data_IF_230360836867
#
_entry.id   IF_230360836867
#
_cell.length_a   1.000
_cell.length_b   1.000
_cell.length_c   1.000
_cell.angle_alpha   90.00
_cell.angle_beta   90.00
_cell.angle_gamma   90.00
#
_symmetry.space_group_name_H-M   'P 1'
#
loop_
_entity.id
_entity.type
_entity.pdbx_description
1 polymer ?
#
# COMPACT_ATOMS: atom_id res chain seq x y z
N UNK A 1 -9.71 36.42 -61.01
CA UNK A 1 -8.54 37.09 -61.15
C UNK A 1 -7.61 36.62 -60.04
N UNK A 2 -6.76 36.06 -60.73
CA UNK A 2 -5.30 35.43 -60.02
C UNK A 2 -4.65 36.87 -59.43
N UNK A 3 -4.01 36.20 -58.27
CA UNK A 3 -2.82 37.05 -57.25
C UNK A 3 -1.86 36.09 -57.58
N UNK A 4 -0.93 36.40 -58.32
CA UNK A 4 0.19 36.02 -57.99
C UNK A 4 1.01 36.37 -56.63
N UNK A 5 1.52 35.56 -55.94
CA UNK A 5 2.67 35.77 -55.05
C UNK A 5 3.94 35.13 -55.45
N UNK A 6 4.94 36.13 -55.62
CA UNK A 6 6.26 35.83 -56.24
C UNK A 6 7.11 35.71 -54.88
N UNK A 7 7.55 34.33 -54.69
CA UNK A 7 8.26 34.22 -53.47
C UNK A 7 9.80 34.07 -54.55
N UNK A 8 11.00 35.05 -53.67
CA UNK A 8 12.15 35.04 -54.26
C UNK A 8 12.98 33.62 -53.63
N UNK A 9 14.02 33.20 -54.35
CA UNK A 9 14.50 32.16 -53.73
C UNK A 9 15.55 32.79 -52.10
N UNK A 10 15.76 32.00 -51.70
CA UNK A 10 16.60 32.07 -50.24
C UNK A 10 17.71 31.37 -50.60
N UNK A 11 18.98 32.16 -50.65
CA UNK A 11 20.25 31.49 -50.86
C UNK A 11 20.90 30.88 -49.47
N UNK A 12 20.91 29.57 -49.80
CA UNK A 12 21.71 29.02 -48.25
C UNK A 12 23.12 28.99 -48.42
N UNK A 13 23.72 30.40 -47.73
CA UNK A 13 25.10 30.27 -47.32
C UNK A 13 25.53 29.00 -46.59
N UNK A 14 26.44 27.95 -47.43
CA UNK A 14 26.64 27.07 -46.80
C UNK A 14 28.21 27.57 -46.31
N UNK A 15 28.33 27.95 -44.70
CA UNK A 15 29.59 28.05 -44.35
C UNK A 15 29.61 26.67 -43.88
N UNK A 16 30.97 26.11 -44.41
CA UNK A 16 31.56 25.10 -43.81
C UNK A 16 32.02 24.90 -42.00
N UNK A 17 31.01 23.72 -41.67
CA UNK A 17 31.63 24.03 -39.56
C UNK A 17 33.22 23.88 -39.82
N UNK A 18 33.57 24.66 -38.83
CA UNK A 18 34.95 24.62 -39.01
C UNK A 18 35.38 23.60 -37.92
N UNK A 19 36.31 22.73 -38.08
CA UNK A 19 37.19 22.00 -36.88
C UNK A 19 37.09 21.05 -36.66
N UNK A 20 37.19 19.76 -36.71
CA UNK A 20 37.58 18.70 -35.87
C UNK A 20 37.45 18.89 -34.46
N UNK A 21 36.48 18.93 -33.30
CA UNK A 21 36.76 18.91 -31.75
C UNK A 21 37.78 17.51 -31.67
N UNK A 22 38.97 17.28 -31.35
CA UNK A 22 39.66 16.32 -31.01
C UNK A 22 38.44 16.14 -29.64
N UNK A 23 37.95 14.49 -29.91
CA UNK A 23 37.65 13.75 -29.20
C UNK A 23 38.40 13.23 -27.84
N UNK A 24 38.31 14.46 -26.70
CA UNK A 24 39.45 13.63 -25.60
C UNK A 24 38.61 12.26 -25.15
N UNK A 25 39.05 11.02 -25.20
CA UNK A 25 38.10 10.27 -24.58
C UNK A 25 38.07 10.43 -23.27
N UNK A 26 36.25 10.29 -22.99
CA UNK A 26 36.33 10.52 -21.73
C UNK A 26 37.09 9.72 -20.50
N UNK A 27 36.74 10.14 -19.55
CA UNK A 27 37.90 9.40 -18.17
C UNK A 27 37.38 8.11 -17.90
N UNK A 28 37.83 6.82 -17.46
CA UNK A 28 37.39 5.92 -17.68
C UNK A 28 36.86 5.25 -16.92
N UNK A 29 36.08 6.12 -15.40
CA UNK A 29 34.90 6.39 -14.86
C UNK A 29 33.66 6.66 -15.59
N UNK A 30 33.75 7.57 -16.70
CA UNK A 30 32.34 8.26 -17.59
C UNK A 30 31.85 7.00 -18.12
N UNK A 31 32.95 6.44 -18.58
CA UNK A 31 32.75 5.17 -19.97
C UNK A 31 31.77 4.08 -19.19
N UNK A 32 31.49 4.18 -17.91
CA UNK A 32 30.64 2.61 -16.91
C UNK A 32 29.11 3.75 -18.06
N UNK A 33 28.95 4.73 -17.66
CA UNK A 33 27.66 5.74 -17.98
C UNK A 33 27.03 5.67 -19.41
N UNK A 34 28.52 5.39 -20.22
CA UNK A 34 27.67 5.17 -21.83
C UNK A 34 26.88 4.34 -21.69
N UNK A 35 27.22 3.21 -20.94
CA UNK A 35 26.37 1.94 -20.98
C UNK A 35 24.78 1.57 -20.52
N UNK A 36 24.47 3.27 -19.87
CA UNK A 36 23.44 3.56 -19.70
C UNK A 36 22.22 4.40 -20.59
N UNK A 37 22.55 4.31 -21.28
CA UNK A 37 21.57 5.04 -22.73
C UNK A 37 22.23 6.60 -22.64
N UNK A 38 23.25 6.95 -22.46
CA UNK A 38 24.14 8.79 -22.41
C UNK A 38 24.55 8.95 -23.64
N UNK A 39 24.41 9.72 -24.61
CA UNK A 39 25.68 9.72 -25.23
C UNK A 39 26.78 10.44 -25.04
N UNK A 40 27.51 10.65 -25.15
CA UNK A 40 29.00 11.40 -25.18
C UNK A 40 28.52 13.07 -25.46
N UNK A 41 27.54 13.44 -26.50
CA UNK A 41 27.19 14.71 -26.39
C UNK A 41 25.80 15.28 -24.96
N UNK A 42 25.39 14.23 -24.43
CA UNK A 42 24.70 14.44 -23.41
C UNK A 42 25.25 14.38 -21.93
N UNK A 43 25.88 13.75 -21.88
CA UNK A 43 27.89 14.09 -21.05
C UNK A 43 27.88 15.33 -20.84
N UNK A 44 28.22 15.55 -21.81
CA UNK A 44 28.60 16.90 -22.36
C UNK A 44 28.19 18.11 -22.23
N UNK A 45 26.83 17.73 -22.47
CA UNK A 45 26.05 18.98 -21.89
C UNK A 45 25.21 19.22 -20.81
N UNK A 46 25.69 18.43 -20.33
CA UNK A 46 25.23 17.90 -18.65
C UNK A 46 26.45 18.62 -18.43
N UNK A 47 27.65 18.56 -18.43
CA UNK A 47 28.95 18.75 -17.57
C UNK A 47 28.72 20.37 -18.01
N UNK A 48 28.70 20.27 -19.43
CA UNK A 48 28.36 22.04 -19.63
C UNK A 48 27.43 22.99 -19.01
N UNK A 49 26.13 22.24 -19.09
CA UNK A 49 25.37 22.83 -18.31
C UNK A 49 25.37 23.34 -16.65
N UNK A 50 25.77 22.38 -15.88
CA UNK A 50 26.60 22.54 -14.76
C UNK A 50 28.06 23.62 -14.95
N UNK A 51 28.33 23.27 -15.52
CA UNK A 51 29.22 24.72 -15.44
C UNK A 51 29.36 25.91 -15.49
N UNK A 52 28.19 25.98 -16.97
CA UNK A 52 27.36 27.43 -17.26
C UNK A 52 26.58 28.12 -16.40
N UNK A 53 25.86 27.00 -15.14
CA UNK A 53 25.26 27.52 -14.12
C UNK A 53 26.01 28.18 -13.06
N UNK A 54 27.32 28.03 -13.20
CA UNK A 54 28.25 28.20 -11.76
C UNK A 54 29.31 29.41 -12.43
N UNK A 55 29.11 29.92 -13.41
CA UNK A 55 29.78 31.30 -14.24
C UNK A 55 29.38 32.42 -13.50
N UNK A 56 28.37 32.59 -12.01
CA UNK A 56 28.05 33.95 -12.01
C UNK A 56 29.25 33.88 -10.74
N UNK A 57 29.76 35.02 -10.74
CA UNK A 57 31.02 35.46 -9.92
C UNK A 57 30.52 35.99 -8.67
N UNK A 58 29.00 36.31 -8.44
CA UNK A 58 28.44 36.83 -7.34
C UNK A 58 27.41 36.23 -6.52
N UNK A 59 27.38 34.88 -6.43
CA UNK A 59 26.51 34.00 -5.36
C UNK A 59 27.58 33.25 -4.83
N UNK A 60 28.04 33.83 -3.39
CA UNK A 60 28.74 33.24 -1.96
C UNK A 60 28.11 31.71 -1.65
N UNK A 61 27.17 31.17 -2.26
CA UNK A 61 26.49 29.88 -2.18
C UNK A 61 27.21 29.03 -3.67
N UNK A 62 28.69 28.74 -3.62
CA UNK A 62 28.61 27.84 -4.49
C UNK A 62 28.41 26.15 -4.00
N UNK A 63 27.15 25.89 -4.87
CA UNK A 63 27.19 24.73 -4.76
C UNK A 63 28.16 23.37 -4.88
N UNK A 64 28.45 22.90 -4.11
CA UNK A 64 29.54 21.92 -4.60
C UNK A 64 29.41 21.33 -5.56
N UNK A 65 30.19 21.17 -6.79
CA UNK A 65 30.26 20.49 -7.83
C UNK A 65 30.58 18.79 -7.11
N UNK A 66 29.32 18.55 -7.70
CA UNK A 66 28.71 16.98 -7.40
C UNK A 66 29.01 16.34 -8.70
N UNK A 67 29.98 15.11 -9.38
CA UNK A 67 30.38 14.35 -10.33
C UNK A 67 29.15 13.88 -10.60
N UNK A 68 28.41 14.30 -12.17
CA UNK A 68 27.08 13.61 -12.55
C UNK A 68 26.82 12.16 -11.98
N UNK A 69 27.34 10.83 -11.59
CA UNK A 69 26.84 9.62 -11.01
C UNK A 69 26.66 9.92 -9.47
N UNK A 70 27.34 10.73 -9.15
CA UNK A 70 26.48 11.20 -7.96
C UNK A 70 25.21 11.79 -7.80
N UNK A 71 25.16 12.62 -8.87
CA UNK A 71 23.75 13.35 -8.89
C UNK A 71 22.84 12.40 -9.46
N UNK A 72 22.87 11.38 -10.65
CA UNK A 72 22.04 10.32 -10.90
C UNK A 72 21.82 9.45 -9.70
N UNK A 73 22.62 9.25 -8.70
CA UNK A 73 22.83 8.14 -7.60
C UNK A 73 22.03 9.09 -6.50
N UNK A 74 21.76 9.99 -6.29
CA UNK A 74 21.09 11.07 -5.57
C UNK A 74 19.63 11.17 -6.06
N UNK A 75 19.25 10.72 -7.45
CA UNK A 75 18.10 10.96 -7.97
C UNK A 75 17.25 9.37 -7.80
N UNK A 76 18.15 8.79 -7.56
CA UNK A 76 17.21 7.49 -7.13
C UNK A 76 16.61 7.46 -5.83
N UNK A 77 17.29 8.39 -4.34
CA UNK A 77 16.70 7.99 -3.53
C UNK A 77 15.49 9.74 -3.35
N UNK A 78 15.66 10.33 -4.29
CA UNK A 78 14.35 11.49 -3.86
C UNK A 78 13.50 10.94 -3.71
N UNK A 79 12.64 11.46 -2.53
CA UNK A 79 11.40 10.91 -2.72
C UNK A 79 10.41 11.02 -3.85
N UNK A 80 9.35 9.94 -4.01
CA UNK A 80 8.81 9.89 -5.00
C UNK A 80 7.44 10.63 -5.67
N UNK A 81 7.44 11.80 -4.35
CA UNK A 81 6.08 12.99 -4.90
C UNK A 81 7.04 14.01 -5.70
N UNK A 82 8.35 13.77 -5.19
CA UNK A 82 9.59 14.77 -6.27
C UNK A 82 10.45 14.67 -7.16
N UNK A 83 10.31 13.20 -7.58
CA UNK A 83 11.29 12.70 -8.64
C UNK A 83 10.53 14.06 -10.06
N UNK A 84 9.33 13.96 -10.15
CA UNK A 84 8.94 14.53 -11.41
C UNK A 84 9.25 16.11 -11.17
N UNK A 85 9.80 16.28 -10.41
CA UNK A 85 9.94 17.91 -10.40
C UNK A 85 11.59 18.21 -10.87
N UNK A 86 11.95 17.25 -10.98
CA UNK A 86 13.68 17.07 -10.83
C UNK A 86 13.67 16.77 -12.42
N UNK A 87 12.86 16.50 -12.98
CA UNK A 87 12.45 15.88 -14.31
C UNK A 87 12.71 17.61 -15.37
N UNK A 88 12.55 17.83 -14.78
CA UNK A 88 12.05 18.99 -15.36
C UNK A 88 13.52 20.41 -15.56
N UNK A 89 14.67 19.82 -14.50
CA UNK A 89 15.33 20.93 -14.64
C UNK A 89 16.34 20.67 -16.05
N UNK A 90 16.55 19.48 -16.41
CA UNK A 90 17.31 19.16 -17.52
C UNK A 90 17.27 17.88 -18.40
N UNK A 91 17.67 18.11 -19.86
CA UNK A 91 17.46 16.79 -20.21
C UNK A 91 17.77 15.53 -19.93
N UNK A 92 19.29 15.96 -19.27
CA UNK A 92 19.82 14.40 -18.74
C UNK A 92 19.28 13.61 -17.76
N UNK A 93 18.33 14.70 -16.58
CA UNK A 93 17.23 14.13 -15.51
C UNK A 93 16.55 13.68 -16.37
N UNK A 94 15.73 14.20 -17.04
CA UNK A 94 14.47 13.78 -17.69
C UNK A 94 14.88 12.33 -18.30
N UNK A 95 16.26 12.25 -19.27
CA UNK A 95 16.22 10.68 -19.77
C UNK A 95 16.76 9.75 -18.29
N UNK A 96 17.30 9.96 -17.54
CA UNK A 96 17.90 9.29 -16.23
C UNK A 96 16.41 9.05 -15.66
N UNK A 97 15.64 9.89 -15.67
CA UNK A 97 14.17 9.43 -14.68
C UNK A 97 13.79 8.57 -15.59
N UNK A 98 13.31 8.55 -17.29
CA UNK A 98 12.42 7.93 -18.00
C UNK A 98 13.11 6.37 -18.57
N UNK A 99 14.76 6.25 -17.68
CA UNK A 99 15.27 4.70 -17.65
C UNK A 99 15.59 4.25 -16.40
N UNK A 100 16.75 4.59 -16.35
CA UNK A 100 17.48 3.54 -14.94
C UNK A 100 16.93 4.16 -13.51
N UNK A 101 15.92 5.62 -13.36
CA UNK A 101 16.00 5.83 -11.87
C UNK A 101 14.14 5.66 -12.16
N UNK A 102 13.60 5.54 -12.96
CA UNK A 102 12.27 4.80 -12.91
C UNK A 102 12.53 2.93 -13.01
N UNK A 103 13.22 2.81 -13.14
CA UNK A 103 13.42 1.18 -13.13
C UNK A 103 14.20 0.75 -11.76
N UNK A 104 15.14 1.89 -11.01
CA UNK A 104 15.24 1.51 -9.61
C UNK A 104 14.03 1.60 -8.57
N UNK A 105 13.04 2.85 -8.56
CA UNK A 105 12.08 2.31 -8.30
C UNK A 105 10.51 1.74 -8.43
N UNK A 106 11.03 1.14 -9.98
CA UNK A 106 10.04 -0.23 -10.26
C UNK A 106 10.75 -1.06 -9.12
N UNK A 107 11.82 -1.97 -9.13
CA UNK A 107 12.74 -2.71 -8.20
C UNK A 107 11.82 -2.87 -6.65
N UNK A 108 11.47 -1.26 -5.94
CA UNK A 108 11.12 -1.56 -5.13
C UNK A 108 9.57 -1.52 -5.02
N UNK A 109 9.03 -1.34 -6.26
CA UNK A 109 6.91 -1.43 -5.92
C UNK A 109 6.86 -2.50 -5.84
N UNK A 110 5.76 -2.65 -5.03
CA UNK A 110 4.54 -3.51 -4.55
C UNK A 110 3.41 -3.43 -5.04
N UNK A 111 2.89 -4.71 -5.53
CA UNK A 111 1.24 -4.81 -6.51
C UNK A 111 0.59 -5.11 -5.14
N UNK A 112 -1.03 -4.45 -4.48
CA UNK A 112 -1.63 -4.79 -3.75
C UNK A 112 -2.92 -5.70 -4.23
N UNK A 113 -3.30 -6.66 -4.31
CA UNK A 113 -4.40 -6.76 -4.94
C UNK A 113 -5.58 -6.93 -3.18
N UNK A 114 -6.93 -6.31 -3.32
CA UNK A 114 -7.82 -6.36 -2.20
C UNK A 114 -8.98 -7.38 -2.78
N UNK A 115 -9.38 -8.14 -1.84
CA UNK A 115 -10.24 -8.71 -1.78
C UNK A 115 -11.51 -8.82 -1.77
N UNK A 116 -11.70 -7.48 -0.87
CA UNK A 116 -12.92 -6.73 -0.51
C UNK A 116 -13.07 -6.70 1.27
N UNK A 117 -13.93 -6.09 1.81
CA UNK A 117 -14.12 -5.52 2.77
C UNK A 117 -14.84 -6.92 3.92
N UNK A 118 -14.45 -6.91 5.05
CA UNK A 118 -15.02 -7.96 6.13
C UNK A 118 -16.40 -8.48 5.77
N UNK A 119 -17.38 -7.63 5.50
CA UNK A 119 -18.81 -8.12 5.32
C UNK A 119 -19.41 -8.37 4.12
N UNK A 120 -18.14 -8.36 2.94
CA UNK A 120 -18.41 -8.91 1.85
C UNK A 120 -18.00 -10.46 1.85
N UNK A 121 -19.58 -11.06 0.97
CA UNK A 121 -19.63 -12.56 0.64
C UNK A 121 -18.26 -12.84 -0.24
N UNK A 122 -17.38 -13.91 -0.13
CA UNK A 122 -17.25 -15.13 1.00
C UNK A 122 -16.61 -14.72 2.04
N UNK A 123 -16.06 -13.75 2.25
CA UNK A 123 -15.43 -12.61 3.02
C UNK A 123 -15.48 -12.72 4.70
N UNK A 124 -16.51 -12.56 4.91
CA UNK A 124 -17.86 -12.48 6.09
C UNK A 124 -17.98 -13.98 6.86
N UNK A 125 -17.23 -15.28 6.35
CA UNK A 125 -17.38 -16.21 7.04
C UNK A 125 -15.94 -16.65 8.13
N UNK A 126 -15.20 -15.71 7.43
CA UNK A 126 -13.63 -16.05 7.83
C UNK A 126 -13.58 -15.02 9.18
N UNK A 127 -12.93 -15.90 10.44
CA UNK A 127 -12.11 -15.54 11.13
C UNK A 127 -11.75 -14.11 11.10
N UNK A 128 -11.37 -13.07 12.33
CA UNK A 128 -10.48 -12.24 11.65
C UNK A 128 -8.61 -12.70 11.69
N UNK A 129 -8.38 -13.66 11.90
CA UNK A 129 -7.04 -13.90 11.74
C UNK A 129 -6.83 -14.29 10.09
N UNK A 130 -8.08 -15.87 9.45
CA UNK A 130 -7.50 -15.83 8.11
C UNK A 130 -8.44 -14.37 7.27
N UNK A 131 -9.18 -13.69 7.63
CA UNK A 131 -9.37 -12.76 7.18
C UNK A 131 -7.84 -11.92 6.78
N UNK A 132 -7.52 -11.13 7.76
CA UNK A 132 -6.16 -10.74 8.04
C UNK A 132 -5.14 -10.69 6.45
N UNK A 133 -5.11 -12.49 7.00
CA UNK A 133 -4.03 -13.24 6.00
C UNK A 133 -4.32 -13.33 4.22
N UNK A 134 -5.98 -13.29 4.18
CA UNK A 134 -6.57 -12.97 2.87
C UNK A 134 -6.47 -11.88 2.18
N UNK A 135 -7.41 -11.08 3.02
CA UNK A 135 -8.41 -10.27 2.24
C UNK A 135 -6.99 -8.96 1.57
N UNK A 136 -5.86 -9.09 1.80
CA UNK A 136 -4.74 -8.32 0.74
C UNK A 136 -3.73 -9.55 -0.09
N UNK A 137 -3.59 -9.45 -1.36
CA UNK A 137 -2.52 -9.81 -2.25
C UNK A 137 -1.52 -9.14 -2.58
N UNK A 138 -0.17 -9.51 -2.31
CA UNK A 138 0.94 -8.92 -2.08
C UNK A 138 1.56 -9.83 -3.40
N UNK A 139 2.20 -8.76 -4.36
CA UNK A 139 3.04 -8.77 -5.59
C UNK A 139 4.02 -8.06 -5.37
N UNK A 140 5.72 -8.88 -5.63
CA UNK A 140 6.97 -7.90 -5.23
C UNK A 140 7.31 -8.05 -7.57
N UNK A 141 8.03 -7.25 -7.77
CA UNK A 141 9.01 -7.08 -9.02
C UNK A 141 9.71 -8.28 -8.75
N UNK A 142 10.13 -9.26 -10.24
CA UNK A 142 10.62 -9.76 -10.02
C UNK A 142 11.27 -9.73 -11.47
N UNK A 143 10.93 -9.68 -12.66
CA UNK A 143 12.18 -9.10 -13.79
C UNK A 143 11.02 -7.85 -14.76
N UNK A 144 12.09 -7.45 -16.09
CA UNK A 144 11.28 -6.70 -16.78
C UNK A 144 11.73 -7.96 -17.82
N UNK A 145 10.28 -8.28 -18.43
CA UNK A 145 9.99 -9.00 -20.10
C UNK A 145 10.42 -8.76 -20.99
N UNK A 146 11.43 -8.94 -21.15
CA UNK A 146 12.40 -8.76 -22.54
C UNK A 146 11.78 -8.88 -23.65
N UNK A 147 11.79 -8.46 -24.70
CA UNK A 147 11.22 -8.34 -26.39
C UNK A 147 11.62 -10.40 -26.98
N UNK A 148 10.66 -10.75 -27.04
CA UNK A 148 10.44 -12.18 -27.39
C UNK A 148 11.26 -12.63 -28.19
N UNK A 149 11.91 -13.89 -27.92
CA UNK A 149 13.44 -14.28 -28.36
C UNK A 149 13.71 -14.27 -30.20
N UNK A 150 12.39 -13.90 -30.63
CA UNK A 150 12.33 -13.80 -32.01
C UNK A 150 13.15 -12.58 -32.66
N UNK A 151 13.56 -11.60 -31.65
CA UNK A 151 14.22 -10.40 -32.00
C UNK A 151 15.73 -10.84 -31.71
N UNK A 152 16.16 -12.11 -32.32
CA UNK A 152 17.27 -11.79 -32.34
C UNK A 152 18.61 -11.05 -33.22
N UNK A 153 18.39 -9.84 -32.44
CA UNK A 153 19.44 -8.69 -32.91
C UNK A 153 19.99 -7.44 -31.70
N UNK A 154 21.27 -7.85 -31.17
CA UNK A 154 22.19 -6.88 -30.81
C UNK A 154 22.00 -6.47 -29.53
N UNK A 155 22.74 -7.29 -28.52
CA UNK A 155 22.77 -7.00 -26.93
C UNK A 155 23.04 -5.71 -26.66
N UNK A 156 22.45 -4.85 -27.08
CA UNK A 156 22.65 -3.02 -26.62
C UNK A 156 21.83 -2.53 -26.21
N UNK A 157 20.64 -3.10 -26.00
CA UNK A 157 19.14 -2.50 -25.20
C UNK A 157 19.31 -2.33 -23.70
N UNK A 158 19.11 -1.52 -23.10
CA UNK A 158 19.28 -1.76 -21.94
C UNK A 158 17.71 -2.44 -21.15
N UNK A 159 18.26 -2.79 -20.04
CA UNK A 159 17.52 -4.29 -19.55
C UNK A 159 15.88 -3.03 -18.84
N UNK A 160 15.91 -1.73 -18.84
CA UNK A 160 14.97 -0.90 -18.63
C UNK A 160 13.82 -0.75 -19.75
N UNK A 161 14.40 -1.40 -20.95
CA UNK A 161 13.68 -1.38 -22.62
C UNK A 161 12.38 -1.54 -22.54
N UNK A 162 12.11 -3.17 -22.02
CA UNK A 162 11.33 -3.73 -22.36
C UNK A 162 9.55 -3.29 -21.15
N UNK A 163 8.83 -3.72 -22.11
CA UNK A 163 7.33 -2.17 -21.96
C UNK A 163 6.64 -3.33 -20.60
N UNK A 164 6.91 -4.39 -20.35
CA UNK A 164 6.32 -5.37 -19.26
C UNK A 164 6.87 -5.44 -18.23
N UNK A 165 6.59 -5.51 -17.19
CA UNK A 165 7.14 -6.04 -16.07
C UNK A 165 6.79 -7.15 -15.17
N UNK A 166 7.47 -8.23 -14.60
CA UNK A 166 6.44 -9.10 -14.15
C UNK A 166 6.78 -9.29 -12.42
N UNK A 167 5.79 -9.27 -11.90
CA UNK A 167 5.83 -9.24 -10.38
C UNK A 167 5.12 -10.94 -9.81
N UNK A 168 5.57 -11.56 -9.09
CA UNK A 168 5.30 -12.78 -8.43
C UNK A 168 4.33 -12.26 -7.20
N UNK A 169 3.46 -13.07 -6.82
CA UNK A 169 2.83 -13.33 -6.12
C UNK A 169 3.21 -13.84 -4.91
N UNK A 170 3.07 -13.30 -3.80
CA UNK A 170 3.75 -14.44 -2.22
C UNK A 170 3.49 -15.67 -2.21
N UNK A 171 4.07 -16.84 -2.15
CA UNK A 171 4.10 -18.18 -2.27
C UNK A 171 3.23 -18.01 -0.76
N UNK A 172 3.21 -17.34 0.52
CA UNK A 172 2.49 -17.90 1.52
C UNK A 172 1.28 -17.68 1.57
N UNK A 173 0.87 -16.34 0.82
CA UNK A 173 -0.51 -15.90 0.73
C UNK A 173 -1.25 -17.32 0.02
N UNK A 174 -0.81 -18.01 -1.47
CA UNK A 174 -0.95 -18.56 -2.08
C UNK A 174 -1.35 -19.76 -1.29
N UNK A 175 -0.48 -20.57 -0.26
CA UNK A 175 -1.02 -21.37 0.01
C UNK A 175 -1.75 -21.21 1.63
N UNK A 176 -2.05 -20.38 1.85
CA UNK A 176 -2.93 -19.84 2.55
C UNK A 176 -4.67 -19.82 1.94
N UNK A 177 -4.73 -18.81 0.78
CA UNK A 177 -5.69 -18.85 0.08
C UNK A 177 -6.18 -20.33 -0.27
N UNK A 178 -5.14 -21.66 -0.79
CA UNK A 178 -5.50 -22.59 -1.05
C UNK A 178 -5.49 -23.58 0.41
N UNK A 179 -5.57 -23.12 1.83
CA UNK A 179 -6.08 -23.59 2.84
C UNK A 179 -7.50 -23.60 3.26
N UNK A 180 -7.22 -21.67 2.59
CA UNK A 180 -8.84 -21.39 3.42
C UNK A 180 -9.91 -21.58 2.39
N UNK A 181 -9.96 -21.76 1.12
CA UNK A 181 -10.53 -22.28 -0.14
C UNK A 181 -10.97 -23.34 0.04
N UNK A 182 -10.81 -24.29 0.77
CA UNK A 182 -10.63 -25.71 0.67
C UNK A 182 -9.73 -26.85 -0.90
N UNK A 183 -9.28 -26.01 -1.69
CA UNK A 183 -8.55 -26.28 -2.62
C UNK A 183 -7.93 -27.16 -1.99
N UNK A 184 -6.72 -27.32 -0.83
CA UNK A 184 -5.65 -28.26 -0.02
C UNK A 184 -5.95 -29.34 -0.18
N UNK A 185 -7.08 -29.32 0.33
CA UNK A 185 -8.16 -31.02 0.73
C UNK A 185 -8.48 -31.43 -0.75
N UNK A 186 -8.53 -30.71 -1.90
CA UNK A 186 -8.97 -31.75 -2.97
C UNK A 186 -7.97 -31.82 -4.06
N UNK A 187 -7.01 -31.94 -3.69
CA UNK A 187 -5.25 -31.70 -4.27
C UNK A 187 -5.16 -30.77 -5.27
N UNK A 188 -6.35 -29.97 -5.40
CA UNK A 188 -6.27 -29.68 -6.45
C UNK A 188 -5.51 -28.17 -6.56
N UNK A 189 -5.42 -27.29 -8.12
CA UNK A 189 -5.05 -25.88 -8.88
C UNK A 189 -6.31 -25.43 -7.75
N UNK A 190 -5.79 -23.67 -7.68
CA UNK A 190 -6.45 -22.44 -6.99
C UNK A 190 -8.00 -22.78 -7.42
N UNK A 191 -8.36 -23.25 -8.64
CA UNK A 191 -9.18 -23.65 -9.54
C UNK A 191 -10.59 -24.40 -9.16
N UNK A 192 -9.67 -25.62 -7.82
CA UNK A 192 -10.50 -26.30 -7.34
C UNK A 192 -11.19 -25.77 -6.15
N UNK A 193 -10.75 -24.76 -5.96
CA UNK A 193 -11.34 -23.64 -4.98
C UNK A 193 -13.13 -23.76 -4.75
N UNK A 194 -13.92 -23.38 -3.90
CA UNK A 194 -15.19 -23.04 -4.06
C UNK A 194 -15.46 -22.25 -4.90
N UNK A 195 -16.83 -22.32 -5.44
CA UNK A 195 -16.86 -21.54 -6.41
C UNK A 195 -17.29 -19.84 -5.94
N UNK A 196 -17.15 -19.95 -4.86
CA UNK A 196 -17.36 -18.10 -4.19
C UNK A 196 -16.07 -17.62 -4.06
N UNK A 197 -15.43 -18.83 -3.56
CA UNK A 197 -13.63 -18.36 -3.93
C UNK A 197 -13.59 -17.75 -5.32
N UNK A 198 -13.70 -18.43 -6.33
CA UNK A 198 -13.43 -18.49 -7.64
C UNK A 198 -13.89 -17.19 -7.85
N UNK A 199 -15.31 -16.54 -7.25
CA UNK A 199 -16.06 -15.48 -7.69
C UNK A 199 -14.85 -13.89 -7.16
N UNK A 200 -14.78 -14.13 -5.63
CA UNK A 200 -13.96 -13.50 -5.46
C UNK A 200 -12.50 -12.92 -5.56
N UNK A 201 -11.73 -14.02 -6.54
CA UNK A 201 -10.64 -14.30 -6.82
C UNK A 201 -10.86 -13.31 -8.65
N UNK A 202 -12.42 -13.78 -8.93
CA UNK A 202 -12.58 -13.00 -10.38
C UNK A 202 -12.54 -11.26 -10.51
N UNK A 203 -12.83 -11.16 -9.34
CA UNK A 203 -12.80 -9.53 -8.62
C UNK A 203 -11.45 -9.02 -9.17
N UNK A 204 -10.25 -9.68 -8.68
CA UNK A 204 -8.74 -9.43 -9.31
C UNK A 204 -8.02 -9.70 -10.23
N UNK A 205 -9.07 -10.77 -11.27
CA UNK A 205 -8.69 -11.31 -12.43
C UNK A 205 -9.11 -10.01 -13.53
N UNK A 206 -9.97 -8.96 -13.23
CA UNK A 206 -10.93 -8.24 -14.06
C UNK A 206 -11.63 -8.67 -14.97
N UNK A 207 -11.75 -10.27 -14.79
CA UNK A 207 -12.41 -10.50 -15.90
C UNK A 207 -14.00 -10.36 -16.03
N UNK A 208 -14.58 -9.80 -14.93
CA UNK A 208 -16.24 -9.33 -14.66
C UNK A 208 -16.03 -7.70 -14.58
N UNK A 209 -17.16 -7.00 -15.55
CA UNK A 209 -17.69 -6.05 -15.36
C UNK A 209 -18.64 -5.68 -14.35
N UNK A 210 -19.04 -6.72 -13.82
CA UNK A 210 -20.42 -6.08 -12.90
C UNK A 210 -20.03 -5.55 -11.46
N UNK A 211 -18.91 -5.26 -11.61
CA UNK A 211 -18.85 -4.36 -10.41
C UNK A 211 -18.67 -2.95 -10.29
N UNK A 212 -19.57 -2.37 -9.46
CA UNK A 212 -19.20 -0.71 -9.44
C UNK A 212 -18.46 0.20 -9.42
N UNK A 213 -18.10 1.09 -10.67
CA UNK A 213 -16.87 1.80 -10.96
C UNK A 213 -16.65 2.50 -10.19
N UNK A 214 -15.39 2.36 -9.76
CA UNK A 214 -14.70 3.19 -8.66
C UNK A 214 -14.53 2.02 -7.43
N UNK A 215 -14.84 1.20 -7.16
CA UNK A 215 -14.19 -0.13 -6.18
C UNK A 215 -12.37 -0.13 -6.48
N UNK A 216 -12.00 -0.36 -5.16
CA UNK A 216 -10.42 -0.66 -5.15
C UNK A 216 -10.62 -1.80 -5.26
N UNK A 217 -9.66 -2.19 -5.94
CA UNK A 217 -9.17 -3.82 -6.56
C UNK A 217 -7.68 -3.63 -6.78
N UNK A 218 -6.83 -3.01 -7.20
CA UNK A 218 -5.37 -2.80 -6.87
C UNK A 218 -4.95 -1.39 -6.55
N UNK A 219 -3.91 -2.08 -5.51
CA UNK A 219 -3.04 -0.50 -5.27
C UNK A 219 -1.35 -1.12 -5.39
N UNK A 220 -1.11 0.52 -6.06
CA UNK A 220 0.62 -0.11 -5.84
C UNK A 220 1.04 0.82 -4.70
N UNK A 221 2.12 0.31 -4.23
CA UNK A 221 3.04 0.63 -2.95
C UNK A 221 4.11 1.20 -3.62
N UNK A 222 4.84 2.06 -3.37
CA UNK A 222 6.32 2.68 -3.88
C UNK A 222 6.55 3.98 -2.30
N UNK A 223 8.01 2.78 -2.03
CA UNK A 223 8.32 3.46 -0.84
C UNK A 223 7.24 3.70 0.51
N UNK A 224 6.79 5.31 1.09
CA UNK A 224 6.03 5.53 1.51
C UNK A 224 4.32 6.04 0.53
N UNK A 225 4.35 5.87 -0.29
CA UNK A 225 3.24 6.47 -1.10
C UNK A 225 2.26 4.82 -1.60
N UNK A 226 1.39 5.03 -1.18
CA UNK A 226 -0.14 4.08 -1.68
C UNK A 226 -0.86 4.63 -2.63
N UNK A 227 -1.38 4.23 -4.00
CA UNK A 227 -2.36 5.05 -4.72
C UNK A 227 -3.20 3.68 -5.40
N UNK A 228 -4.38 4.01 -5.43
CA UNK A 228 -4.46 2.91 -6.38
C UNK A 228 -4.12 2.88 -8.19
N UNK A 229 -4.18 1.64 -8.78
CA UNK A 229 -3.81 1.44 -9.76
C UNK A 229 -4.28 2.33 -11.22
N UNK A 230 -5.65 1.91 -11.04
CA UNK A 230 -6.55 2.53 -12.16
C UNK A 230 -7.77 2.37 -11.89
N UNK A 231 -9.20 2.94 -12.62
CA UNK A 231 -10.27 2.49 -12.10
C UNK A 231 -10.99 1.83 -13.31
N UNK A 232 -10.61 2.23 -14.64
CA UNK A 232 -11.55 1.36 -15.72
C UNK A 232 -10.57 -0.15 -15.73
N UNK A 233 -11.85 -0.76 -15.92
CA UNK A 233 -11.62 -2.23 -16.09
C UNK A 233 -11.28 -2.54 -17.46
N UNK A 234 -11.67 -1.64 -18.74
CA UNK A 234 -11.05 -2.03 -19.74
C UNK A 234 -10.06 -1.21 -20.26
N UNK A 235 -9.39 -0.36 -19.44
CA UNK A 235 -7.94 -0.14 -19.64
C UNK A 235 -6.86 -0.91 -18.23
N UNK A 236 -7.34 -1.34 -17.38
CA UNK A 236 -7.19 -2.66 -16.91
C UNK A 236 -6.45 -3.83 -17.52
N UNK A 237 -7.70 -4.28 -18.51
CA UNK A 237 -7.14 -5.96 -18.80
C UNK A 237 -6.05 -5.63 -19.71
N UNK A 238 -6.06 -4.57 -20.41
CA UNK A 238 -5.05 -3.81 -21.53
C UNK A 238 -3.90 -3.85 -20.70
N UNK A 239 -3.53 -3.65 -19.91
CA UNK A 239 -2.09 -3.02 -18.93
C UNK A 239 -1.92 -4.10 -18.23
N UNK A 240 -2.74 -4.97 -17.42
CA UNK A 240 -2.35 -5.82 -16.51
C UNK A 240 -3.21 -6.94 -16.64
N UNK A 241 -2.31 -8.08 -16.87
CA UNK A 241 -2.69 -9.54 -16.86
C UNK A 241 -2.11 -10.26 -15.42
N UNK A 242 -2.98 -10.97 -15.26
CA UNK A 242 -3.39 -11.27 -14.28
C UNK A 242 -3.01 -13.28 -14.67
N UNK A 243 -2.42 -14.30 -14.21
CA UNK A 243 -2.16 -15.55 -13.75
C UNK A 243 -1.23 -15.75 -12.57
N UNK A 244 -2.77 -16.06 -12.22
CA UNK A 244 -3.09 -17.29 -10.68
C UNK A 244 -1.89 -18.51 -10.99
N UNK A 245 -2.33 -19.20 -12.00
CA UNK A 245 -1.45 -20.50 -12.25
C UNK A 245 -0.44 -20.08 -11.59
N UNK A 246 0.40 -19.21 -12.41
CA UNK A 246 1.92 -19.05 -12.18
C UNK A 246 2.26 -18.12 -11.25
N UNK A 247 1.35 -17.51 -10.53
CA UNK A 247 1.12 -16.85 -9.53
C UNK A 247 2.20 -15.26 -9.84
N UNK A 248 1.96 -15.12 -11.00
CA UNK A 248 2.81 -13.74 -11.55
C UNK A 248 1.82 -12.82 -12.11
N UNK A 249 1.50 -11.51 -12.51
CA UNK A 249 1.09 -10.40 -12.78
C UNK A 249 2.19 -9.33 -13.71
N UNK A 250 1.60 -9.25 -14.81
CA UNK A 250 2.37 -8.50 -16.09
C UNK A 250 1.73 -7.19 -15.84
N UNK A 251 2.26 -6.15 -15.76
CA UNK A 251 2.12 -4.84 -15.80
C UNK A 251 2.63 -4.23 -17.42
N UNK A 252 2.03 -2.82 -18.34
CA UNK A 252 2.72 -1.59 -18.79
C UNK A 252 3.30 -0.98 -17.47
N UNK A 253 4.96 -0.95 -17.17
CA UNK A 253 5.28 -0.62 -16.08
C UNK A 253 5.69 0.77 -16.09
N UNK A 254 6.03 1.14 -17.46
CA UNK A 254 6.26 2.86 -17.66
C UNK A 254 4.82 3.57 -17.55
N UNK A 255 4.39 3.32 -17.91
CA UNK A 255 3.01 4.28 -18.20
C UNK A 255 2.70 4.04 -16.95
N UNK A 256 2.19 3.01 -16.18
CA UNK A 256 1.54 2.76 -14.51
C UNK A 256 2.77 3.64 -13.74
N UNK A 257 3.77 3.23 -14.12
CA UNK A 257 4.76 4.41 -12.67
C UNK A 257 4.40 6.04 -12.95
N UNK A 258 4.75 6.37 -14.32
CA UNK A 258 4.32 7.48 -14.63
C UNK A 258 3.05 8.23 -14.14
N UNK A 259 2.05 7.74 -14.31
CA UNK A 259 0.41 7.41 -13.90
C UNK A 259 0.76 8.10 -12.25
N UNK A 260 1.33 7.01 -11.97
CA UNK A 260 1.38 6.83 -10.06
C UNK A 260 2.62 8.07 -9.58
N UNK A 261 3.37 8.46 -10.59
CA UNK A 261 4.28 9.28 -9.66
C UNK A 261 3.39 10.88 -10.21
N UNK A 262 2.72 10.84 -11.05
CA UNK A 262 1.93 12.52 -11.41
C UNK A 262 0.93 12.63 -10.02
N UNK A 263 0.30 11.48 -9.99
CA UNK A 263 -0.48 10.84 -9.40
C UNK A 263 -0.36 11.86 -7.47
N UNK A 264 0.84 11.05 -6.99
CA UNK A 264 1.28 11.40 -6.08
C UNK A 264 2.13 13.13 -5.98
N UNK A 265 2.98 13.15 -6.69
CA UNK A 265 3.42 14.54 -7.13
C UNK A 265 1.54 15.46 -7.02
N UNK A 266 0.76 15.30 -7.17
CA UNK A 266 -0.54 16.13 -7.30
C UNK A 266 -1.42 15.93 -5.87
N UNK A 267 -0.85 14.99 -5.30
CA UNK A 267 -1.68 14.88 -4.17
C UNK A 267 -0.87 15.75 -3.31
N UNK A 268 0.53 15.46 -3.41
CA UNK A 268 1.77 16.58 -2.61
C UNK A 268 1.45 18.11 -2.54
N UNK A 269 1.19 18.35 -3.90
CA UNK A 269 0.80 19.78 -4.04
C UNK A 269 -0.62 20.33 -3.71
N UNK A 270 -1.58 19.27 -3.54
CA UNK A 270 -3.06 19.70 -3.03
C UNK A 270 -2.76 19.47 -1.22
N UNK A 271 -2.25 19.03 -1.14
CA UNK A 271 -1.75 18.81 1.16
C UNK A 271 -1.56 20.87 0.86
N UNK A 272 -0.18 20.71 0.11
CA UNK A 272 0.46 22.25 0.71
C UNK A 272 -0.77 22.83 0.57
N UNK A 273 -1.65 23.16 -1.07
CA UNK A 273 -2.37 24.28 -1.14
C UNK A 273 -3.26 23.93 -0.58
N UNK A 274 -3.83 22.91 0.25
CA UNK A 274 -5.31 22.58 0.78
C UNK A 274 -4.81 23.01 2.78
N UNK A 275 -3.61 23.09 2.86
CA UNK A 275 -3.32 23.23 4.29
C UNK A 275 -4.09 24.01 5.18
N UNK A 276 -4.46 24.69 4.68
CA UNK A 276 -5.24 25.96 6.08
C UNK A 276 -6.99 25.90 5.07
N UNK A 277 -7.60 24.82 4.55
CA UNK A 277 -8.87 24.56 4.16
C UNK A 277 -9.56 24.13 5.67
N UNK A 278 -10.88 24.34 6.05
CA UNK A 278 -11.51 23.39 6.58
C UNK A 278 -11.82 21.98 5.77
N UNK A 279 -11.71 20.91 6.33
CA UNK A 279 -11.49 19.54 6.02
C UNK A 279 -13.08 19.19 6.79
N UNK A 280 -13.33 18.22 5.69
CA UNK A 280 -14.82 17.45 6.06
C UNK A 280 -14.52 16.12 6.89
N UNK A 281 -12.91 15.11 6.77
CA UNK A 281 -12.88 14.24 7.47
C UNK A 281 -11.27 14.38 8.00
N UNK A 282 -10.59 14.47 7.16
CA UNK A 282 -9.37 15.25 7.60
C UNK A 282 -8.10 15.43 6.54
N UNK A 283 -7.31 16.32 6.70
CA UNK A 283 -6.89 16.81 5.81
C UNK A 283 -5.94 15.88 4.20
N UNK A 284 -5.81 14.94 4.98
CA UNK A 284 -5.02 13.80 4.06
C UNK A 284 -6.51 12.92 3.31
N UNK A 285 -6.87 12.65 3.87
CA UNK A 285 -8.07 11.62 3.55
C UNK A 285 -8.69 12.78 2.78
N UNK A 286 -9.62 13.98 3.08
CA UNK A 286 -9.49 14.93 2.11
C UNK A 286 -9.02 14.97 0.53
N UNK A 287 -7.95 15.35 0.83
CA UNK A 287 -7.22 15.56 -0.27
C UNK A 287 -6.89 14.09 -1.10
N UNK A 288 -6.83 13.17 -0.50
CA UNK A 288 -6.85 11.42 -1.14
C UNK A 288 -8.25 11.55 -2.14
N UNK A 289 -9.47 11.93 -1.39
CA UNK A 289 -10.33 11.68 -2.12
C UNK A 289 -10.59 12.69 -3.10
N UNK A 290 -10.00 14.23 -3.30
CA UNK A 290 -10.23 15.02 -4.27
C UNK A 290 -9.50 14.14 -5.29
N UNK A 291 -7.88 14.25 -4.94
CA UNK A 291 -7.41 13.97 -6.18
C UNK A 291 -8.07 11.64 -6.68
N UNK A 292 -8.49 11.23 -5.91
CA UNK A 292 -9.20 9.77 -6.27
C UNK A 292 -10.56 10.12 -7.31
N UNK A 293 -11.40 11.16 -6.95
CA UNK A 293 -12.61 11.48 -7.25
C UNK A 293 -12.52 12.28 -8.99
N UNK A 294 -11.38 12.92 -8.96
CA UNK A 294 -10.54 13.39 -10.24
C UNK A 294 -10.46 12.70 -11.35
N UNK A 295 -9.10 11.27 -10.50
CA UNK A 295 -9.08 10.53 -11.29
C UNK A 295 -10.23 9.87 -12.57
N UNK A 296 -11.10 9.30 -11.33
CA UNK A 296 -11.85 8.33 -11.80
C UNK A 296 -13.19 9.41 -12.83
N UNK A 297 -13.58 10.73 -12.71
CA UNK A 297 -13.87 11.57 -13.32
C UNK A 297 -13.75 11.71 -14.96
N UNK A 298 -11.84 11.61 -14.71
CA UNK A 298 -11.29 11.41 -16.33
C UNK A 298 -11.15 10.32 -16.63
N UNK A 299 -11.63 9.34 -16.09
CA UNK A 299 -11.68 8.11 -17.05
C UNK A 299 -13.16 7.66 -17.29
N UNK A 300 -13.93 8.28 -17.04
CA UNK A 300 -15.44 8.19 -17.58
C UNK A 300 -15.54 8.53 -19.32
N UNK A 301 -16.15 7.83 -19.81
CA UNK A 301 -16.71 8.18 -21.56
C UNK A 301 -17.97 8.83 -21.48
N UNK A 302 -18.02 10.07 -22.20
CA UNK A 302 -19.35 11.00 -21.84
C UNK A 302 -20.10 10.45 -23.01
N UNK A 303 -19.98 9.42 -23.76
CA UNK A 303 -20.72 9.04 -24.48
C UNK A 303 -21.71 7.83 -24.07
N UNK A 304 -20.74 7.20 -23.13
CA UNK A 304 -21.13 5.80 -22.24
C UNK A 304 -23.10 6.49 -21.57
N UNK A 305 -23.71 5.67 -21.16
CA UNK A 305 -24.55 6.01 -20.51
C UNK A 305 -24.20 5.60 -18.83
N UNK A 306 -23.83 4.49 -18.97
CA UNK A 306 -23.23 4.03 -16.96
C UNK A 306 -22.27 4.96 -16.64
N UNK A 307 -21.26 5.63 -17.52
CA UNK A 307 -20.58 6.52 -17.47
C UNK A 307 -21.31 8.00 -16.71
N UNK A 308 -21.89 8.13 -17.46
CA UNK A 308 -22.74 9.45 -17.15
C UNK A 308 -23.27 9.22 -15.89
N UNK A 309 -23.60 8.39 -15.76
CA UNK A 309 -24.61 8.08 -14.48
C UNK A 309 -23.23 8.07 -13.26
N UNK A 310 -22.90 7.00 -13.77
CA UNK A 310 -21.43 7.22 -12.43
C UNK A 310 -21.20 8.65 -12.30
N UNK A 311 -20.63 9.65 -13.60
CA UNK A 311 -20.41 11.41 -13.45
C UNK A 311 -21.36 12.06 -12.76
N UNK A 312 -22.98 11.60 -12.67
CA UNK A 312 -23.43 11.98 -11.89
C UNK A 312 -23.49 11.87 -10.21
N UNK A 313 -23.42 10.59 -9.86
CA UNK A 313 -23.15 10.02 -8.42
C UNK A 313 -22.54 10.36 -8.08
N UNK A 314 -21.18 10.64 -8.55
CA UNK A 314 -19.74 11.32 -7.97
C UNK A 314 -20.18 12.73 -7.43
N UNK A 315 -21.03 13.39 -8.47
CA UNK A 315 -21.11 14.86 -7.61
C UNK A 315 -22.57 14.74 -6.83
N UNK A 316 -22.62 13.86 -6.40
CA UNK A 316 -23.99 13.50 -4.79
C UNK A 316 -23.07 13.42 -3.92
N UNK A 317 -21.85 12.83 -4.24
CA UNK A 317 -21.37 12.37 -2.79
C UNK A 317 -20.65 13.44 -1.63
N UNK A 318 -20.27 13.02 -0.49
CA UNK A 318 -20.25 14.05 0.38
C UNK A 318 -19.10 14.81 -0.18
N UNK A 319 -19.41 16.63 -0.03
CA UNK A 319 -18.78 17.36 -0.67
C UNK A 319 -16.81 17.75 0.17
N UNK A 320 -16.23 17.69 -0.06
CA UNK A 320 -15.40 17.76 0.32
C UNK A 320 -14.63 18.91 1.18
N UNK A 321 -13.50 19.67 1.95
CA UNK A 321 -13.05 20.32 2.54
C UNK A 321 -14.00 21.42 3.08
N UNK A 322 -14.98 21.11 4.08
CA UNK A 322 -15.58 21.62 4.83
C UNK A 322 -16.99 22.20 4.61
N UNK A 323 -17.49 21.47 3.52
CA UNK A 323 -18.29 21.83 2.19
C UNK A 323 -19.98 21.78 2.95
N UNK A 324 -20.52 22.13 3.10
CA UNK A 324 -22.24 21.37 3.48
C UNK A 324 -22.49 20.65 2.81
N UNK A 325 -22.81 19.37 3.49
CA UNK A 325 -23.65 18.22 2.37
C UNK A 325 -25.30 18.19 2.24
N UNK A 326 -25.83 18.25 1.12
CA UNK A 326 -27.02 18.11 1.16
C UNK A 326 -26.85 16.43 1.01
N UNK A 327 -28.05 15.95 2.29
CA UNK A 327 -27.81 13.72 2.67
C UNK A 327 -28.33 13.46 1.28
N UNK A 328 -27.69 13.04 0.46
CA UNK A 328 -27.80 12.37 -0.88
C UNK A 328 -27.07 11.09 -0.61
N UNK A 329 -28.31 10.05 -0.48
CA UNK A 329 -27.68 8.73 -0.48
C UNK A 329 -27.19 7.74 -1.47
N UNK A 330 -25.82 7.91 -1.70
CA UNK A 330 -25.37 7.03 -2.94
C UNK A 330 -25.02 5.98 -2.91
N UNK A 331 -25.39 5.20 -3.63
CA UNK A 331 -24.30 4.02 -3.95
C UNK A 331 -22.93 3.56 -3.99
N UNK A 332 -22.39 4.94 -4.58
CA UNK A 332 -20.51 4.67 -4.66
C UNK A 332 -19.91 5.70 -2.96
N UNK A 333 -21.15 6.52 -2.30
CA UNK A 333 -20.30 6.69 -0.75
C UNK A 333 -19.85 5.17 -0.09
N UNK A 334 -20.54 4.30 0.17
CA UNK A 334 -19.81 3.28 0.82
C UNK A 334 -18.34 2.79 0.22
N UNK A 335 -18.60 2.96 -1.20
CA UNK A 335 -17.61 2.15 -1.97
C UNK A 335 -16.20 3.40 -2.23
N UNK A 336 -16.35 4.34 -2.00
CA UNK A 336 -15.26 5.73 -1.61
C UNK A 336 -14.78 5.44 -0.25
N UNK A 337 -15.38 4.97 0.68
CA UNK A 337 -15.36 4.72 2.33
C UNK A 337 -14.58 3.88 2.10
N UNK A 338 -14.79 2.62 1.69
CA UNK A 338 -13.96 1.48 1.90
C UNK A 338 -12.57 1.60 1.38
N UNK A 339 -12.76 2.42 0.01
CA UNK A 339 -11.50 2.30 -0.83
C UNK A 339 -10.40 3.36 -0.07
N UNK A 340 -11.32 4.49 0.35
CA UNK A 340 -10.17 5.64 1.48
C UNK A 340 -9.60 4.64 2.35
N UNK A 341 -10.91 4.06 3.07
CA UNK A 341 -10.24 3.51 4.62
C UNK A 341 -8.64 2.60 4.26
N UNK A 342 -9.01 1.79 3.46
CA UNK A 342 -7.89 0.67 2.86
C UNK A 342 -6.78 1.50 2.72
N UNK A 343 -6.48 2.28 1.76
CA UNK A 343 -6.13 3.67 1.00
C UNK A 343 -5.04 4.12 1.83
N UNK A 344 -5.40 4.96 2.86
CA UNK A 344 -4.91 5.59 4.30
C UNK A 344 -4.16 4.22 5.46
N UNK A 345 -4.78 3.31 5.37
CA UNK A 345 -4.45 1.98 6.69
C UNK A 345 -3.12 1.87 5.52
N UNK A 346 -3.01 1.54 4.16
CA UNK A 346 -1.97 0.89 3.22
C UNK A 346 -1.04 1.87 3.65
N UNK A 347 -1.59 3.57 3.50
CA UNK A 347 0.12 4.34 3.71
C UNK A 347 0.46 4.68 5.02
N UNK A 348 -0.05 4.67 5.69
CA UNK A 348 0.26 4.57 7.23
C UNK A 348 1.21 3.43 7.53
N UNK A 349 0.75 2.11 6.76
CA UNK A 349 1.33 0.71 6.93
C UNK A 349 3.01 1.15 6.57
N UNK A 350 3.19 1.41 5.08
CA UNK A 350 4.09 1.92 4.44
C UNK A 350 5.06 3.33 4.76
N UNK A 351 4.05 4.26 5.64
CA UNK A 351 5.30 5.61 6.17
C UNK A 351 5.58 5.01 7.52
N UNK A 352 5.26 3.66 7.93
CA UNK A 352 5.61 3.72 9.45
C UNK A 352 7.79 2.98 9.39
N UNK A 353 8.65 2.97 10.37
CA UNK A 353 9.64 2.81 10.49
C UNK A 353 9.79 1.04 10.70
N UNK A 354 10.69 0.37 10.51
CA UNK A 354 10.80 -0.90 11.18
C UNK A 354 10.63 -0.95 12.05
N UNK A 355 11.09 -0.09 13.12
CA UNK A 355 11.54 -0.04 14.66
C UNK A 355 10.04 0.42 15.18
N UNK A 356 9.58 1.00 14.64
CA UNK A 356 7.95 1.49 14.88
C UNK A 356 6.90 0.51 14.60
N UNK A 357 7.06 -0.32 13.49
CA UNK A 357 6.37 -1.97 13.00
C UNK A 357 6.67 -2.59 14.43
N UNK A 358 7.57 -3.16 14.56
CA UNK A 358 8.01 -4.00 15.51
C UNK A 358 7.91 -3.55 17.18
N UNK A 359 7.62 -2.42 17.36
CA UNK A 359 6.96 -1.53 18.36
C UNK A 359 5.50 -1.74 18.75
N UNK A 360 4.72 -1.86 17.32
CA UNK A 360 3.13 -1.83 17.39
C UNK A 360 2.99 -3.33 17.62
N UNK A 361 3.75 -4.01 16.92
CA UNK A 361 3.76 -5.73 16.84
C UNK A 361 3.64 -6.41 18.55
N UNK A 362 4.52 -5.84 19.11
CA UNK A 362 5.41 -6.08 20.47
C UNK A 362 4.26 -5.38 21.38
N UNK A 363 3.47 -4.80 21.30
CA UNK A 363 2.92 -3.82 21.69
C UNK A 363 1.32 -4.67 21.25
N UNK A 364 0.98 -5.02 20.63
CA UNK A 364 -0.47 -5.80 20.21
C UNK A 364 -0.29 -7.20 20.55
N UNK A 365 1.12 -8.12 20.78
CA UNK A 365 1.39 -8.90 21.09
C UNK A 365 1.30 -8.99 22.99
N UNK A 366 2.11 -8.13 23.72
CA UNK A 366 1.75 -8.07 24.70
C UNK A 366 0.08 -7.22 25.40
N UNK A 367 -0.69 -7.08 24.45
CA UNK A 367 -1.69 -6.61 24.69
C UNK A 367 -3.46 -8.00 24.92
N UNK A 368 -2.86 -8.99 23.99
CA UNK A 368 -3.28 -9.82 23.81
C UNK A 368 -3.14 -10.96 24.76
N UNK A 369 -1.61 -11.00 25.19
CA UNK A 369 -1.15 -11.87 26.19
C UNK A 369 -2.18 -11.22 27.66
N UNK A 370 -2.33 -9.95 27.83
CA UNK A 370 -2.76 -9.50 28.73
C UNK A 370 -4.26 -9.84 28.91
N UNK A 371 -5.18 -9.31 27.81
CA UNK A 371 -6.34 -10.15 27.31
C UNK A 371 -6.17 -11.70 28.01
N UNK A 372 -5.91 -12.56 27.37
CA UNK A 372 -5.81 -13.80 27.71
C UNK A 372 -5.25 -13.97 28.97
N UNK A 373 -4.98 -13.41 30.25
CA UNK A 373 -4.50 -13.75 31.27
C UNK A 373 -5.64 -13.76 32.37
N UNK A 374 -6.13 -11.92 32.29
CA UNK A 374 -7.39 -11.46 32.60
C UNK A 374 -8.42 -12.51 32.69
N UNK A 375 -8.44 -13.01 31.19
CA UNK A 375 -9.49 -14.23 30.84
C UNK A 375 -9.23 -15.52 31.66
N UNK A 376 -8.32 -15.57 31.62
CA UNK A 376 -8.17 -16.90 32.52
C UNK A 376 -8.18 -16.70 33.93
N UNK A 377 -7.92 -15.71 34.51
CA UNK A 377 -7.77 -15.27 35.82
C UNK A 377 -9.94 -15.03 36.37
N UNK A 378 -10.67 -14.45 35.31
CA UNK A 378 -11.87 -14.22 35.57
C UNK A 378 -12.41 -15.66 35.01
N UNK A 379 -12.00 -16.77 34.24
CA UNK A 379 -12.63 -17.82 34.78
C UNK A 379 -12.35 -18.78 35.77
N UNK A 380 -11.10 -18.66 36.80
CA UNK A 380 -10.87 -19.40 37.87
C UNK A 380 -11.77 -18.70 39.27
N UNK A 381 -11.98 -17.37 39.38
CA UNK A 381 -12.66 -16.76 39.64
C UNK A 381 -14.04 -16.87 39.47
N UNK A 382 -14.79 -17.33 38.71
CA UNK A 382 -16.12 -17.82 38.20
C UNK A 382 -16.41 -19.41 38.82
N UNK A 383 -15.06 -20.13 38.66
CA UNK A 383 -14.83 -21.27 39.29
C UNK A 383 -15.42 -21.27 41.03
N UNK A 384 -14.21 -20.57 41.18
CA UNK A 384 -14.40 -20.51 42.52
C UNK A 384 -15.67 -19.81 43.64
N UNK A 385 -16.22 -19.36 42.73
CA UNK A 385 -17.52 -18.60 42.73
C UNK A 385 -18.28 -19.67 42.99
N UNK A 386 -18.51 -20.70 42.05
CA UNK A 386 -19.01 -21.79 41.79
C UNK A 386 -19.16 -22.52 42.80
N UNK A 387 -18.29 -22.58 43.51
CA UNK A 387 -18.35 -23.71 44.81
C UNK A 387 -18.70 -23.09 46.27
N UNK A 388 -18.53 -21.11 45.97
CA UNK A 388 -19.13 -20.13 47.03
C UNK A 388 -20.35 -20.38 47.28
N UNK A 389 -21.28 -20.50 46.15
CA UNK A 389 -22.77 -20.11 45.43
C UNK A 389 -23.88 -20.65 46.35
N UNK A 390 -23.98 -19.92 47.64
CA UNK A 390 -25.09 -20.36 48.65
C UNK A 390 -26.54 -19.55 48.13
N UNK A 391 -27.54 -20.19 48.25
CA UNK A 391 -28.78 -19.49 48.09
C UNK A 391 -28.62 -18.16 48.63
N UNK A 392 -28.71 -17.16 47.80
CA UNK A 392 -28.53 -15.20 48.60
C UNK A 392 -27.33 -14.34 48.41
N UNK A 393 -26.21 -15.00 48.63
CA UNK A 393 -24.68 -13.99 48.08
C UNK A 393 -24.56 -14.07 46.91
N UNK A 394 -24.97 -13.06 45.82
CA UNK A 394 -23.84 -12.35 44.66
C UNK A 394 -23.46 -11.81 44.33
N UNK A 395 -21.90 -12.54 44.56
CA UNK A 395 -20.93 -11.29 45.10
C UNK A 395 -20.58 -10.93 42.94
N UNK A 396 -20.62 -10.31 42.97
CA UNK A 396 -20.53 -9.47 41.65
C UNK A 396 -18.91 -9.05 41.22
N UNK A 397 -17.69 -9.56 41.06
CA UNK A 397 -16.70 -8.04 40.80
C UNK A 397 -16.73 -8.38 39.42
N UNK A 398 -16.87 -7.20 39.14
CA UNK A 398 -17.06 -6.05 37.63
C UNK A 398 -15.46 -6.78 36.92
N UNK A 399 -14.90 -7.57 36.63
CA UNK A 399 -13.88 -7.84 35.50
C UNK A 399 -14.63 -7.40 34.20
N UNK A 400 -15.96 -8.08 33.80
CA UNK A 400 -16.11 -7.86 32.44
C UNK A 400 -16.27 -6.76 31.55
N UNK A 401 -16.50 -5.28 31.97
CA UNK A 401 -15.87 -4.82 31.45
C UNK A 401 -15.24 -3.88 30.65
N UNK A 402 -13.71 -4.50 30.97
CA UNK A 402 -12.51 -4.34 30.23
C UNK A 402 -12.34 -5.46 29.49
N UNK A 403 -13.28 -6.47 29.59
CA UNK A 403 -12.96 -7.57 28.45
C UNK A 403 -13.84 -7.64 27.39
N UNK A 404 -15.23 -7.31 27.78
CA UNK A 404 -16.03 -6.39 26.90
C UNK A 404 -15.92 -5.64 25.59
N UNK A 405 -14.75 -4.65 25.97
CA UNK A 405 -14.27 -3.66 25.15
C UNK A 405 -13.12 -4.29 24.36
N UNK A 406 -12.58 -5.55 24.27
CA UNK A 406 -11.65 -6.33 23.47
C UNK A 406 -12.08 -6.40 22.28
N UNK A 407 -13.64 -6.86 21.75
CA UNK A 407 -14.47 -7.04 20.57
C UNK A 407 -14.15 -5.58 19.96
N UNK A 408 -14.05 -4.34 20.50
CA UNK A 408 -13.80 -3.35 19.00
C UNK A 408 -12.56 -2.88 18.70
N UNK A 409 -11.66 -3.83 19.63
CA UNK A 409 -9.59 -3.10 19.19
C UNK A 409 -9.19 -3.82 17.55
N UNK A 410 -8.74 -2.90 16.99
CA UNK A 410 -8.67 -3.90 15.50
C UNK A 410 -7.54 -4.88 15.71
N UNK A 411 -7.52 -6.14 15.20
CA UNK A 411 -5.93 -6.96 15.00
C UNK A 411 -4.77 -6.18 14.80
N UNK A 412 -5.01 -5.68 13.65
CA UNK A 412 -3.95 -5.08 12.83
C UNK A 412 -3.90 -3.50 13.75
N UNK A 413 -2.54 -3.65 14.02
CA UNK A 413 -1.83 -2.46 15.21
C UNK A 413 -1.72 -1.03 14.57
N UNK A 414 -1.57 -1.46 13.55
CA UNK A 414 -1.34 -0.37 12.01
C UNK A 414 -2.64 0.21 11.75
N UNK A 415 -3.61 -0.40 12.22
CA UNK A 415 -4.94 0.15 12.39
C UNK A 415 -5.65 0.47 13.23
N UNK A 416 -4.59 0.78 14.21
CA UNK A 416 -5.63 1.52 16.11
C UNK A 416 -4.88 2.88 15.79
N UNK A 417 -6.14 4.12 16.07
CA UNK A 417 -6.30 5.12 15.99
C UNK A 417 -5.12 5.31 17.04
N UNK A 418 -4.18 6.53 17.03
CA UNK A 418 -3.39 7.05 17.99
C UNK A 418 -3.97 7.17 19.51
N UNK A 419 -4.87 7.52 19.81
CA UNK A 419 -5.79 7.62 21.12
C UNK A 419 -6.34 6.32 21.36
N UNK A 420 -6.44 5.22 20.83
CA UNK A 420 -6.63 3.81 21.37
C UNK A 420 -5.31 3.07 21.51
N UNK A 421 -3.71 3.56 20.71
CA UNK A 421 -2.56 2.95 20.76
C UNK A 421 -1.92 3.51 22.31
N UNK A 422 -2.48 4.86 22.81
CA UNK A 422 -2.13 5.07 23.67
C UNK A 422 -2.64 4.65 25.07
N UNK A 423 -3.88 4.46 24.74
CA UNK A 423 -4.79 3.79 25.54
C UNK A 423 -4.35 2.56 26.22
N UNK A 424 -4.01 1.50 24.83
CA UNK A 424 -3.61 0.25 24.93
C UNK A 424 -2.26 0.40 25.59
N UNK A 425 -1.20 1.58 25.18
CA UNK A 425 0.04 1.32 26.18
C UNK A 425 -0.28 1.76 27.49
N UNK A 426 -1.31 2.37 28.01
CA UNK A 426 -1.68 2.62 29.34
C UNK A 426 -2.20 1.62 30.32
N UNK A 427 -2.77 0.48 29.32
CA UNK A 427 -2.86 -0.60 29.96
C UNK A 427 -2.01 -1.82 29.92
N UNK A 428 -1.09 -1.82 29.22
CA UNK A 428 -0.34 -2.80 29.60
C UNK A 428 1.38 -2.03 29.81
N UNK A 429 1.09 -1.66 30.37
CA UNK A 429 2.61 -0.86 31.49
C UNK A 429 1.85 -1.22 32.51
N UNK A 430 0.28 -0.56 32.93
CA UNK A 430 -0.08 -1.28 34.50
C UNK A 430 -0.71 -2.63 34.45
N UNK A 431 -0.89 -3.35 33.55
CA UNK A 431 -0.82 -4.96 33.42
C UNK A 431 0.69 -5.47 33.54
N UNK A 432 1.70 -5.30 33.34
CA UNK A 432 2.78 -5.69 33.48
C UNK A 432 3.58 -5.40 34.74
N UNK A 433 3.19 -3.80 35.29
CA UNK A 433 3.59 -2.98 36.78
C UNK A 433 2.97 -4.02 37.68
N UNK A 434 1.66 -4.88 37.49
CA UNK A 434 1.01 -5.36 38.41
C UNK A 434 1.03 -7.30 37.71
N UNK A 435 1.55 -7.21 37.09
CA UNK A 435 1.33 -9.15 36.54
C UNK A 435 1.62 -9.93 37.68
N UNK A 436 3.31 -9.41 38.74
CA UNK A 436 3.35 -10.79 39.87
C UNK A 436 2.01 -10.68 40.89
N UNK A 437 1.63 -9.79 41.16
CA UNK A 437 0.29 -9.63 41.90
C UNK A 437 -0.93 -10.56 41.51
N UNK A 438 -1.39 -10.14 39.75
CA UNK A 438 -2.04 -10.85 39.40
C UNK A 438 -1.67 -12.63 39.02
N UNK A 439 -0.59 -12.56 39.24
CA UNK A 439 0.21 -14.38 39.18
C UNK A 439 -0.04 -14.77 40.79
N UNK A 440 0.40 -13.78 41.55
CA UNK A 440 -0.75 -14.62 42.97
C UNK A 440 -1.99 -14.99 43.10
N UNK A 441 -2.33 -13.97 42.74
CA UNK A 441 -3.95 -14.24 43.18
C UNK A 441 -4.35 -15.29 42.33
N UNK A 442 -4.07 -15.60 40.83
CA UNK A 442 -4.22 -16.65 39.92
C UNK A 442 -3.48 -18.11 40.94
N UNK A 443 -2.36 -18.30 41.27
CA UNK A 443 -1.96 -19.20 42.10
C UNK A 443 -2.99 -19.54 42.99
N UNK A 444 -3.07 -18.27 44.25
CA UNK A 444 -4.57 -18.75 44.95
C UNK A 444 -5.43 -19.01 44.78
N UNK A 445 -5.99 -18.68 43.93
CA UNK A 445 -7.50 -18.93 43.03
C UNK A 445 -7.41 -20.47 42.82
N UNK A 446 -6.36 -20.92 42.17
CA UNK A 446 -5.84 -22.21 41.83
C UNK A 446 -6.06 -23.11 43.24
N UNK A 447 -5.07 -22.95 44.09
CA UNK A 447 -5.28 -23.42 44.62
C UNK A 447 -6.61 -23.84 45.49
N UNK A 448 -7.20 -23.00 46.12
CA UNK A 448 -8.41 -22.93 46.71
C UNK A 448 -9.52 -23.67 45.75
N UNK A 449 -9.78 -23.52 44.33
CA UNK A 449 -10.70 -24.23 43.89
C UNK A 449 -9.85 -26.10 44.07
N UNK A 450 -8.70 -25.88 43.89
CA UNK A 450 -8.19 -27.73 44.23
C UNK A 450 -9.14 -27.94 45.84
N UNK A 451 -8.63 -27.18 46.38
CA UNK A 451 -9.24 -27.45 47.84
C UNK A 451 -10.72 -27.65 47.92
N UNK A 452 -11.20 -27.08 47.33
CA UNK A 452 -12.91 -27.17 47.76
C UNK A 452 -13.56 -27.97 46.78
N UNK A 453 -12.79 -28.76 45.71
CA UNK A 453 -12.94 -29.82 44.49
C UNK A 453 -12.89 -30.99 45.54
N UNK A 454 -12.49 -30.84 46.73
CA UNK A 454 -12.12 -32.12 47.24
C UNK A 454 -13.93 -33.08 47.44
N UNK A 455 -13.49 -34.22 47.20
CA UNK A 455 -15.32 -35.19 47.30
C UNK A 455 -15.41 -34.64 48.91
N UNK A 456 -16.57 -34.54 48.95
CA UNK A 456 -17.23 -34.59 50.75
C UNK A 456 -16.82 -35.93 51.33
N UNK A 457 -16.64 -37.11 50.26
CA UNK A 457 -16.47 -38.44 51.00
C UNK A 457 -14.86 -38.64 51.48
N UNK A 458 -14.42 -37.52 51.06
CA UNK A 458 -12.59 -37.67 52.02
C UNK A 458 -12.39 -37.48 52.96
N UNK A 459 -13.30 -36.83 53.72
CA UNK A 459 -13.64 -37.01 55.33
C UNK A 459 -13.75 -38.16 55.96
N UNK A 460 -14.57 -39.23 55.18
CA UNK A 460 -14.68 -40.48 55.98
C UNK A 460 -14.58 -41.72 55.99
N UNK A 461 -12.98 -41.66 55.55
CA UNK A 461 -12.11 -42.98 55.68
C UNK A 461 -11.43 -42.74 57.08
N UNK A 462 -11.49 -42.10 57.60
CA UNK A 462 -10.78 -42.19 59.16
C UNK A 462 -11.43 -41.81 60.13
N UNK A 463 -12.34 -43.77 60.31
CA UNK A 463 -12.11 -44.12 61.84
C UNK A 463 -13.85 -44.41 62.06
N UNK A 464 -14.26 -45.53 61.22
CA UNK A 464 -15.08 -46.37 62.36
C UNK A 464 -14.62 -47.87 62.66
N UNK A 465 -13.83 -47.76 63.47
CA UNK A 465 -13.59 -48.93 64.34
C UNK A 465 -14.71 -48.43 65.51
N UNK A 466 -15.50 -49.59 65.54
CA UNK A 466 -16.00 -49.39 67.22
C UNK A 466 -16.57 -51.17 66.94
#
# INVERSE_FOLDING_TARGET
MSQSRTSAPVTLSSSPPPGGKHHQPLPGYLVRHLNLGFNQDDISALLSAIDSSQVSPSSNTRLAHLPAELLLQILEYVPVDHVLDWRLVCRSFRDAIDGRVLFHHLHRTELIGYMGSRYSHPLTALDDEQYERLHLLRARFECIQGPTPDASAKNDTPVWSGRQALFRIDDSWLDEFRHISGAAARKGDIWDSDRLWIDALSRLCLCSSDELIGTLRWCIRLDHAVLDLDFSAQRLVSEVCFSMRKGSIRINWKDTMFRFLKTERALRLMLEKKRNSPFTYSHMEDCLRAIRRDRLFANLNRDDRDDRNTAWHLRLLTPLFGRPSENHNTNLQPIEDEAITLLLLLRRAAALSPTQTHHLETLAANYRSMENELHELDNAFGEFKAYMSLPGFQMNILLPAMIRNADSVPRNPVAWSDELRVRIECHVERWQSQRKVVEQVRMLLAASNEAMAVPDDSFDELGSDI
#
